data_IF_334964539081
#
_entry.id   IF_334964539081
#
_cell.length_a   1.000
_cell.length_b   1.000
_cell.length_c   1.000
_cell.angle_alpha   90.00
_cell.angle_beta   90.00
_cell.angle_gamma   90.00
#
_symmetry.space_group_name_H-M   'P 1'
#
loop_
_entity.id
_entity.type
_entity.pdbx_description
1 polymer ?
#
# COMPACT_ATOMS: atom_id res chain seq x y z
N UNK A 1 3.23 -1.82 -27.14
CA UNK A 1 3.97 -2.56 -27.42
C UNK A 1 3.59 -4.03 -26.71
N UNK A 2 3.96 -4.62 -26.75
CA UNK A 2 3.55 -5.77 -25.62
C UNK A 2 4.91 -6.59 -25.38
N UNK A 3 5.45 -6.52 -24.59
CA UNK A 3 7.04 -7.25 -23.15
C UNK A 3 7.39 -8.26 -23.94
N UNK A 4 6.28 -8.97 -23.85
CA UNK A 4 6.29 -10.64 -24.23
C UNK A 4 6.31 -11.06 -25.47
N UNK A 5 6.17 -9.81 -26.19
CA UNK A 5 6.33 -10.47 -27.82
C UNK A 5 7.63 -9.76 -28.03
N UNK A 6 8.18 -8.71 -27.21
CA UNK A 6 9.51 -7.93 -28.00
C UNK A 6 10.88 -9.77 -27.44
N UNK A 7 10.55 -9.39 -26.12
CA UNK A 7 11.29 -10.57 -25.27
C UNK A 7 10.79 -12.02 -26.69
N UNK A 8 10.21 -12.32 -26.93
CA UNK A 8 9.89 -14.14 -27.54
C UNK A 8 10.83 -13.61 -29.13
N UNK A 9 10.69 -12.02 -29.61
CA UNK A 9 11.62 -11.96 -30.47
C UNK A 9 13.29 -11.84 -30.72
N UNK A 10 13.38 -11.18 -29.38
CA UNK A 10 14.92 -10.83 -29.00
C UNK A 10 15.52 -12.70 -28.96
N UNK A 11 14.52 -13.89 -27.94
CA UNK A 11 14.98 -14.79 -28.26
C UNK A 11 15.62 -15.80 -29.43
N UNK A 12 14.33 -15.50 -30.17
CA UNK A 12 14.42 -16.11 -31.69
C UNK A 12 15.22 -15.31 -32.52
N UNK A 13 16.00 -14.32 -32.08
CA UNK A 13 17.05 -13.68 -32.90
C UNK A 13 18.44 -14.09 -32.50
N UNK A 14 18.24 -14.82 -31.53
CA UNK A 14 19.52 -15.16 -30.69
C UNK A 14 20.24 -13.58 -29.83
N UNK A 15 19.67 -12.86 -29.66
CA UNK A 15 19.64 -11.21 -29.13
C UNK A 15 19.45 -11.53 -27.17
N UNK A 16 20.29 -12.54 -26.51
CA UNK A 16 19.98 -12.19 -25.21
C UNK A 16 20.53 -11.33 -24.55
N UNK A 17 21.20 -10.32 -25.04
CA UNK A 17 21.44 -9.02 -24.16
C UNK A 17 19.80 -8.47 -24.13
N UNK A 18 19.39 -8.42 -25.30
CA UNK A 18 18.12 -7.57 -25.21
C UNK A 18 16.89 -8.36 -24.35
N UNK A 19 17.23 -9.65 -24.76
CA UNK A 19 15.86 -10.05 -23.66
C UNK A 19 16.27 -10.36 -22.26
N UNK A 20 17.27 -10.37 -22.18
CA UNK A 20 17.75 -10.34 -20.30
C UNK A 20 17.39 -8.76 -20.17
N UNK A 21 17.44 -7.77 -21.05
CA UNK A 21 17.02 -6.09 -20.44
C UNK A 21 15.50 -6.25 -20.34
N UNK A 22 14.48 -6.88 -21.48
CA UNK A 22 13.23 -7.13 -21.46
C UNK A 22 12.66 -7.63 -19.77
N UNK A 23 13.27 -8.73 -19.79
CA UNK A 23 13.01 -9.52 -18.58
C UNK A 23 13.34 -8.46 -17.00
N UNK A 24 14.14 -7.80 -16.45
CA UNK A 24 14.72 -7.10 -15.91
C UNK A 24 13.90 -5.90 -15.95
N UNK A 25 13.21 -5.21 -16.83
CA UNK A 25 12.13 -4.34 -16.93
C UNK A 25 10.54 -4.87 -16.83
N UNK A 26 10.28 -5.67 -17.09
CA UNK A 26 8.99 -6.73 -16.71
C UNK A 26 9.23 -7.27 -14.80
N UNK A 27 10.33 -7.73 -14.57
CA UNK A 27 10.36 -7.50 -13.05
C UNK A 27 10.35 -6.24 -12.71
N UNK A 28 10.95 -5.47 -12.87
CA UNK A 28 10.70 -3.42 -12.13
C UNK A 28 9.08 -3.13 -11.83
N UNK A 29 8.48 -3.80 -13.67
CA UNK A 29 7.00 -3.51 -13.93
C UNK A 29 6.18 -4.15 -12.50
N UNK A 30 6.15 -5.73 -12.89
CA UNK A 30 5.90 -6.38 -11.79
C UNK A 30 6.12 -5.78 -10.27
N UNK A 31 7.14 -5.86 -10.13
CA UNK A 31 7.14 -5.22 -8.34
C UNK A 31 6.07 -3.88 -8.50
N UNK A 32 6.62 -2.87 -9.25
CA UNK A 32 5.88 -1.53 -9.35
C UNK A 32 4.17 -2.08 -9.26
N UNK A 33 3.85 -2.52 -9.59
CA UNK A 33 1.86 -2.83 -9.47
C UNK A 33 2.15 -3.53 -8.54
N UNK A 34 2.69 -4.32 -7.76
CA UNK A 34 2.52 -4.81 -6.36
C UNK A 34 2.58 -3.80 -5.23
N UNK A 35 3.95 -3.06 -5.15
CA UNK A 35 3.98 -1.46 -4.39
C UNK A 35 2.25 -0.61 -4.26
N UNK A 36 2.04 -0.41 -5.39
CA UNK A 36 1.42 0.69 -5.91
C UNK A 36 0.01 -0.48 -5.42
N UNK A 37 -0.27 -1.60 -5.47
CA UNK A 37 -1.31 -1.63 -5.01
C UNK A 37 -1.36 -1.88 -2.75
N UNK A 38 -0.35 -2.37 -3.02
CA UNK A 38 -0.02 -2.07 -1.37
C UNK A 38 -0.36 -0.52 -0.86
N UNK A 39 0.26 0.33 -1.60
CA UNK A 39 -0.23 1.59 -0.81
C UNK A 39 -1.64 2.17 -1.56
N UNK A 40 -1.97 1.52 -2.32
CA UNK A 40 -3.50 1.55 -2.16
C UNK A 40 -4.63 0.70 -1.06
N UNK A 41 -3.87 -0.11 -0.51
CA UNK A 41 -4.39 -0.44 0.40
C UNK A 41 -4.58 0.14 2.42
N UNK A 42 -3.03 0.70 2.00
CA UNK A 42 -2.38 1.16 3.05
C UNK A 42 -3.18 3.03 3.48
N UNK A 43 -3.73 3.36 2.08
CA UNK A 43 -4.40 4.56 1.81
C UNK A 43 -5.83 4.48 2.53
N UNK A 44 -6.45 2.75 2.19
CA UNK A 44 -7.69 2.55 2.54
C UNK A 44 -7.63 2.10 4.27
N UNK A 45 -6.47 1.75 4.90
CA UNK A 45 -6.16 1.29 6.10
C UNK A 45 -6.29 2.31 6.97
N UNK A 46 -5.32 4.00 6.56
CA UNK A 46 -5.11 5.27 7.05
C UNK A 46 -6.29 5.84 7.23
N UNK A 47 -7.21 6.13 5.95
CA UNK A 47 -8.37 6.81 6.18
C UNK A 47 -9.25 6.09 7.18
N UNK A 48 -9.50 5.40 7.66
CA UNK A 48 -10.20 4.34 8.63
C UNK A 48 -9.74 4.71 10.00
N UNK A 49 -8.26 4.26 10.01
CA UNK A 49 -7.81 4.94 11.47
C UNK A 49 -7.54 6.49 11.75
N UNK A 50 -7.48 7.24 10.77
CA UNK A 50 -7.23 8.38 11.44
C UNK A 50 -9.00 8.86 11.32
N UNK A 51 -9.94 8.50 10.61
CA UNK A 51 -11.55 8.55 11.48
C UNK A 51 -11.92 8.55 12.70
N UNK A 52 -11.36 6.71 13.17
CA UNK A 52 -11.74 6.64 14.46
C UNK A 52 -11.22 7.03 15.29
N UNK A 53 -9.37 7.94 15.00
CA UNK A 53 -8.89 8.67 15.76
C UNK A 53 -9.28 9.48 16.30
N UNK A 54 -9.83 10.30 15.44
CA UNK A 54 -10.12 11.79 15.29
C UNK A 54 -11.57 11.86 16.48
N UNK A 55 -13.05 11.32 15.73
CA UNK A 55 -13.95 10.51 16.46
C UNK A 55 -13.95 9.91 17.74
N UNK A 56 -12.76 9.48 18.51
CA UNK A 56 -12.60 8.65 19.27
C UNK A 56 -13.30 7.19 19.21
N UNK A 57 -13.87 6.69 18.09
CA UNK A 57 -14.90 6.11 17.75
C UNK A 57 -14.48 5.15 16.47
N UNK A 58 -14.98 3.25 17.36
CA UNK A 58 -14.75 2.39 16.10
C UNK A 58 -15.79 1.86 15.71
N UNK A 59 -16.71 2.34 14.39
CA UNK A 59 -17.85 1.51 13.99
C UNK A 59 -17.37 0.02 13.21
N UNK A 60 -18.48 -1.01 13.36
CA UNK A 60 -18.30 -2.18 12.51
C UNK A 60 -17.77 -1.82 11.13
N UNK A 61 -18.50 -0.97 10.21
CA UNK A 61 -18.37 -1.04 8.84
C UNK A 61 -16.34 -0.71 8.72
N UNK A 62 -16.04 0.13 9.70
CA UNK A 62 -14.22 1.20 9.84
C UNK A 62 -13.45 -0.51 9.94
N UNK A 63 -14.23 -1.40 11.05
CA UNK A 63 -12.82 -2.14 11.88
C UNK A 63 -12.90 -3.07 10.45
N UNK A 64 -14.26 -3.40 9.99
CA UNK A 64 -14.51 -4.48 8.62
C UNK A 64 -13.59 -3.85 7.58
N UNK A 65 -12.95 -2.69 7.05
CA UNK A 65 -12.48 -2.29 5.99
C UNK A 65 -11.32 -2.09 6.52
N UNK A 66 -10.56 -2.22 8.02
CA UNK A 66 -9.27 -2.03 8.46
C UNK A 66 -8.70 -3.13 8.25
N UNK A 67 -9.43 -4.53 8.54
CA UNK A 67 -9.21 -5.62 8.65
C UNK A 67 -9.55 -6.67 7.12
N UNK A 68 -9.92 -6.06 6.37
CA UNK A 68 -10.11 -6.54 4.84
C UNK A 68 -8.22 -5.36 4.28
N UNK A 69 -8.00 -4.19 4.52
CA UNK A 69 -7.09 -4.08 4.15
C UNK A 69 -5.52 -4.27 4.43
N UNK A 70 -5.52 -4.66 5.49
CA UNK A 70 -4.45 -5.32 6.54
C UNK A 70 -4.35 -6.88 5.52
N UNK A 71 -5.22 -7.73 5.46
CA UNK A 71 -5.55 -9.01 4.74
C UNK A 71 -5.13 -8.65 3.43
N UNK A 72 -5.53 -8.09 2.77
CA UNK A 72 -4.79 -7.84 1.53
C UNK A 72 -3.56 -6.80 1.18
N UNK A 73 -2.86 -6.56 1.68
CA UNK A 73 -1.37 -5.84 2.38
C UNK A 73 -0.78 -6.88 2.64
N UNK A 74 -1.13 -7.73 3.55
CA UNK A 74 -0.41 -8.90 3.67
C UNK A 74 -0.09 -9.85 2.96
N UNK A 75 -1.71 -10.30 2.25
CA UNK A 75 -1.14 -11.25 0.98
C UNK A 75 -0.39 -11.06 0.09
N UNK A 76 -0.41 -9.54 -0.39
CA UNK A 76 -0.07 -8.91 -1.44
C UNK A 76 1.49 -8.38 -1.49
N UNK A 77 2.01 -8.06 -0.37
CA UNK A 77 3.21 -7.78 0.26
C UNK A 77 4.36 -9.50 0.55
N UNK A 78 3.56 -10.76 0.05
CA UNK A 78 4.35 -11.73 0.20
C UNK A 78 4.28 -12.59 -1.30
N UNK A 79 5.46 -12.91 -1.34
CA UNK A 79 5.99 -12.89 -2.43
C UNK A 79 5.56 -14.27 -2.66
N UNK A 80 5.27 -15.01 -3.98
CA UNK A 80 4.70 -16.66 -4.28
C UNK A 80 5.33 -17.55 -4.60
N UNK A 81 6.76 -17.16 -4.96
CA UNK A 81 7.77 -18.23 -4.91
C UNK A 81 9.31 -17.94 -4.96
N UNK A 82 9.63 -17.12 -4.35
CA UNK A 82 11.07 -17.06 -3.77
C UNK A 82 10.80 -16.77 -1.99
N UNK A 83 9.74 -16.99 -1.66
CA UNK A 83 9.42 -16.70 -0.10
C UNK A 83 10.34 -15.16 0.12
N UNK A 84 10.00 -14.51 1.28
CA UNK A 84 9.45 -13.25 1.82
C UNK A 84 8.81 -12.29 1.44
N UNK A 85 9.00 -10.96 1.22
CA UNK A 85 7.89 -9.58 1.09
C UNK A 85 8.75 -8.77 -0.24
N UNK A 86 7.75 -8.40 -0.72
CA UNK A 86 8.17 -7.05 -1.36
C UNK A 86 8.95 -5.72 -1.02
N UNK A 87 7.90 -5.81 0.16
CA UNK A 87 8.10 -4.26 0.95
C UNK A 87 8.79 -5.56 2.34
N UNK A 88 9.81 -4.45 2.12
CA UNK A 88 10.38 -5.38 4.33
C UNK A 88 9.80 -4.26 5.10
N UNK A 89 9.81 -3.91 6.19
CA UNK A 89 9.96 -3.05 7.17
C UNK A 89 9.82 -1.47 6.92
N UNK A 90 11.31 -1.36 6.74
CA UNK A 90 11.51 0.14 6.48
C UNK A 90 10.56 0.54 5.02
N UNK A 91 10.30 -0.38 4.28
CA UNK A 91 9.91 -0.15 3.01
C UNK A 91 8.10 0.00 3.33
N UNK A 92 7.54 -0.81 3.95
CA UNK A 92 6.02 -0.71 4.39
C UNK A 92 5.98 0.95 5.38
N UNK A 93 7.07 1.24 6.38
CA UNK A 93 7.41 2.33 6.64
C UNK A 93 6.77 3.63 6.23
N UNK A 94 7.47 3.40 4.88
CA UNK A 94 7.76 4.80 3.31
C UNK A 94 6.78 4.86 2.87
N UNK A 95 6.06 3.17 2.77
CA UNK A 95 4.24 3.51 1.70
C UNK A 95 3.83 3.73 2.50
N UNK A 96 3.53 3.80 3.86
CA UNK A 96 2.69 3.70 5.26
C UNK A 96 2.72 5.74 5.03
N UNK A 97 3.60 6.20 4.91
CA UNK A 97 4.17 7.72 4.80
C UNK A 97 3.72 8.13 3.76
N UNK A 98 4.09 7.65 2.76
CA UNK A 98 3.36 8.32 1.28
C UNK A 98 2.29 8.18 1.30
N UNK A 99 1.20 7.55 1.52
CA UNK A 99 0.00 7.30 1.79
C UNK A 99 -0.84 7.82 2.31
N UNK A 100 -0.26 8.10 3.70
CA UNK A 100 -0.81 9.77 4.46
C UNK A 100 -1.07 10.60 4.26
N UNK A 101 -0.77 11.47 2.75
CA UNK A 101 -1.21 12.76 2.36
C UNK A 101 -2.62 12.72 2.08
N UNK A 102 -3.29 11.88 1.50
CA UNK A 102 -4.02 11.15 0.35
C UNK A 102 -4.93 10.80 1.53
N UNK A 103 -4.57 9.84 2.55
CA UNK A 103 -5.43 9.36 3.66
C UNK A 103 -6.40 10.12 4.29
N UNK A 104 -5.34 11.68 4.45
CA UNK A 104 -5.93 12.44 5.70
C UNK A 104 -7.02 13.56 4.79
N UNK A 105 -6.33 13.52 3.54
CA UNK A 105 -7.48 14.38 3.17
C UNK A 105 -9.04 13.58 2.44
N UNK A 106 -8.76 12.33 2.26
CA UNK A 106 -10.08 11.25 2.18
C UNK A 106 -10.77 11.36 3.54
N UNK A 107 -9.94 11.32 4.91
CA UNK A 107 -10.42 10.89 5.63
C UNK A 107 -10.98 12.26 6.07
N UNK A 108 -10.64 13.17 5.99
CA UNK A 108 -11.42 14.78 6.20
C UNK A 108 -12.88 14.49 5.88
N UNK A 109 -13.08 14.03 4.78
CA UNK A 109 -14.22 14.36 3.83
C UNK A 109 -15.56 13.16 4.10
N UNK A 110 -14.86 12.71 5.28
CA UNK A 110 -15.76 11.49 5.48
C UNK A 110 -16.22 11.40 7.46
N UNK A 111 -14.78 12.01 8.10
CA UNK A 111 -15.02 12.23 9.25
C UNK A 111 -15.98 13.20 9.37
N UNK A 112 -16.34 12.80 10.80
CA UNK A 112 -17.83 14.26 11.28
C UNK A 112 -18.38 14.66 10.50
N UNK A 113 -19.34 14.08 8.77
CA UNK A 113 -19.72 14.60 7.78
C UNK A 113 -18.76 15.28 6.92
N UNK A 114 -17.36 15.75 6.77
CA UNK A 114 -16.97 16.33 5.88
C UNK A 114 -16.90 18.17 6.81
N UNK A 115 -17.23 18.17 8.29
CA UNK A 115 -16.86 19.62 8.70
C UNK A 115 -15.62 20.11 8.91
N UNK A 116 -14.19 19.23 8.88
CA UNK A 116 -12.89 19.98 8.68
C UNK A 116 -12.42 19.66 7.69
N UNK A 117 -11.60 20.88 7.80
CA UNK A 117 -10.48 20.32 6.16
C UNK A 117 -9.60 19.64 6.57
N UNK A 118 -8.15 18.82 5.74
CA UNK A 118 -7.69 18.04 5.78
C UNK A 118 -6.31 18.56 7.16
N UNK A 119 -6.15 19.64 7.08
CA UNK A 119 -5.41 20.25 8.21
C UNK A 119 -5.80 20.23 9.55
N UNK A 120 -7.28 20.67 9.63
CA UNK A 120 -7.33 20.65 10.86
C UNK A 120 -7.96 19.21 11.56
N UNK A 121 -8.11 18.29 10.78
CA UNK A 121 -8.13 16.75 11.15
C UNK A 121 -6.90 16.32 11.40
N UNK A 122 -5.68 16.64 10.91
CA UNK A 122 -4.51 16.22 11.03
C UNK A 122 -4.30 16.96 12.44
N UNK A 123 -4.60 18.07 13.00
CA UNK A 123 -4.23 19.01 14.39
C UNK A 123 -5.15 17.86 15.25
N UNK A 124 -5.94 16.99 15.10
CA UNK A 124 -6.88 16.03 15.50
C UNK A 124 -6.04 14.87 16.60
N UNK A 125 -5.16 14.50 15.30
CA UNK A 125 -4.73 13.05 15.47
C UNK A 125 -3.24 13.18 16.18
N UNK A 126 -2.69 12.01 16.17
CA UNK A 126 -1.17 11.69 15.95
C UNK A 126 -0.57 10.95 14.64
N UNK A 127 -0.14 11.80 14.09
CA UNK A 127 0.40 10.99 12.68
C UNK A 127 1.02 9.80 12.74
N UNK A 128 2.21 10.31 13.32
CA UNK A 128 2.84 9.52 14.69
C UNK A 128 2.59 8.00 14.84
N UNK A 129 1.40 8.64 16.12
CA UNK A 129 1.12 7.58 16.74
C UNK A 129 0.41 6.53 16.04
N UNK A 130 -0.54 6.86 15.05
CA UNK A 130 -0.92 5.90 13.38
C UNK A 130 -0.23 5.54 12.40
N UNK A 131 0.91 5.89 12.36
CA UNK A 131 2.07 5.05 11.41
C UNK A 131 2.62 3.98 11.90
N UNK A 132 2.58 4.43 13.38
CA UNK A 132 3.39 3.28 14.06
C UNK A 132 2.23 1.66 14.50
N UNK A 133 0.64 2.18 15.25
CA UNK A 133 0.05 1.20 15.05
C UNK A 133 -0.45 0.42 13.64
N UNK A 134 -0.76 1.44 12.57
CA UNK A 134 -0.70 0.78 11.24
C UNK A 134 0.37 -0.56 10.97
N UNK A 135 1.93 0.22 10.84
CA UNK A 135 2.83 -0.79 11.14
C UNK A 135 2.80 -2.61 11.83
N UNK A 136 2.43 -1.95 12.86
CA UNK A 136 2.52 -3.10 13.87
C UNK A 136 1.43 -4.10 13.37
N UNK A 137 0.18 -3.47 12.76
CA UNK A 137 -1.27 -4.26 12.37
C UNK A 137 -0.48 -4.66 11.48
N UNK A 138 0.15 -4.23 10.45
CA UNK A 138 0.39 -4.92 9.07
C UNK A 138 1.57 -6.01 9.45
N UNK A 139 2.60 -5.97 10.25
CA UNK A 139 3.49 -7.29 11.03
C UNK A 139 2.82 -7.75 11.38
N UNK A 140 1.81 -7.90 12.29
CA UNK A 140 0.91 -8.91 13.08
C UNK A 140 0.12 -9.66 11.42
N UNK A 141 -0.20 -8.77 10.77
CA UNK A 141 -1.14 -10.12 9.69
C UNK A 141 -0.23 -10.06 8.90
N UNK A 142 0.91 -10.65 8.77
CA UNK A 142 1.84 -11.05 7.93
C UNK A 142 2.56 -12.21 8.56
N UNK A 143 2.06 -12.25 9.58
CA UNK A 143 3.07 -13.43 10.43
C UNK A 143 1.71 -14.41 10.19
#
# INVERSE_FOLDING_TARGET
MDELEELREAIKAGDYGQALAIIDELDEMSRSDKINKINSYMRVLLIHMIKASAEQRLTKSWRTSIDIALRQIARTNKRSQSGGYYLNEDGLAEELADAWTDAIRLAALEAFEGIYEAEELADMVSREAILTDALERIRSAQG
#
